data_IF_463462489184
#
_entry.id   IF_463462489184
#
_cell.length_a   1.000
_cell.length_b   1.000
_cell.length_c   1.000
_cell.angle_alpha   90.00
_cell.angle_beta   90.00
_cell.angle_gamma   90.00
#
_symmetry.space_group_name_H-M   'P 1'
#
loop_
_entity.id
_entity.type
_entity.pdbx_description
1 polymer ?
#
# COMPACT_ATOMS: atom_id res chain seq x y z
N UNK A 1 -22.43 -24.47 24.52
CA UNK A 1 -21.71 -23.42 24.18
C UNK A 1 -20.63 -23.74 23.51
N UNK A 2 -20.36 -23.89 21.99
CA UNK A 2 -19.71 -24.20 20.96
C UNK A 2 -18.51 -23.30 21.98
N UNK A 3 -17.16 -24.30 21.82
CA UNK A 3 -16.00 -23.14 21.89
C UNK A 3 -15.92 -21.83 20.72
N UNK A 4 -15.41 -21.20 20.54
CA UNK A 4 -15.58 -19.86 19.77
C UNK A 4 -14.78 -20.48 19.10
N UNK A 5 -14.90 -20.14 17.43
CA UNK A 5 -14.02 -20.83 16.39
C UNK A 5 -12.65 -20.05 16.35
N UNK A 6 -11.69 -20.59 16.18
CA UNK A 6 -10.32 -20.02 16.87
C UNK A 6 -9.79 -19.39 15.45
N UNK A 7 -10.60 -19.49 14.16
CA UNK A 7 -9.95 -18.96 12.92
C UNK A 7 -10.26 -17.33 13.05
N UNK A 8 -8.99 -16.87 12.16
CA UNK A 8 -8.90 -15.01 12.05
C UNK A 8 -10.28 -14.55 11.36
N UNK A 9 -11.02 -13.90 11.87
CA UNK A 9 -12.34 -13.41 11.16
C UNK A 9 -11.76 -11.63 10.49
N UNK A 10 -10.76 -10.98 10.56
CA UNK A 10 -10.35 -9.73 9.65
C UNK A 10 -9.00 -9.99 9.15
N UNK A 11 -9.10 -9.42 7.74
CA UNK A 11 -7.67 -9.20 7.37
C UNK A 11 -7.43 -8.36 6.89
N UNK A 12 -6.27 -7.48 7.51
CA UNK A 12 -5.46 -6.63 6.96
C UNK A 12 -4.69 -6.41 6.04
N UNK A 13 -4.48 -5.75 5.29
CA UNK A 13 -3.60 -5.68 3.40
C UNK A 13 -2.85 -4.60 3.62
N UNK A 14 -1.29 -4.40 3.31
CA UNK A 14 -0.96 -3.36 2.63
C UNK A 14 -1.36 -3.14 0.93
N UNK A 15 -0.89 -2.14 0.49
CA UNK A 15 -1.25 -1.99 -0.96
C UNK A 15 -0.15 -2.15 -1.43
N UNK A 16 0.58 -1.29 -1.56
CA UNK A 16 2.19 -1.09 -2.12
C UNK A 16 2.87 -2.84 -1.93
N UNK A 17 2.82 -3.22 -3.11
CA UNK A 17 3.61 -4.55 -3.10
C UNK A 17 2.48 -5.98 -2.80
N UNK A 18 1.12 -5.94 -2.28
CA UNK A 18 0.59 -6.85 -2.33
C UNK A 18 -0.95 -6.49 -2.63
N UNK A 19 -1.56 -6.04 -2.72
CA UNK A 19 -3.02 -5.49 -3.82
C UNK A 19 -2.25 -4.79 -4.85
N UNK A 20 -1.34 -3.70 -5.42
CA UNK A 20 -0.84 -3.14 -6.15
C UNK A 20 0.51 -3.84 -6.58
N UNK A 21 0.68 -4.25 -8.00
CA UNK A 21 2.20 -3.84 -8.96
C UNK A 21 3.41 -2.46 -8.39
N UNK A 22 4.23 -2.79 -7.60
CA UNK A 22 4.69 -1.78 -7.87
C UNK A 22 5.90 -1.42 -8.54
N UNK A 23 5.76 -2.31 -9.85
CA UNK A 23 6.32 -2.14 -11.05
C UNK A 23 5.55 -1.03 -11.88
N UNK A 24 4.78 -1.24 -11.88
CA UNK A 24 3.13 -0.68 -12.31
C UNK A 24 3.04 0.89 -11.89
N UNK A 25 3.05 1.37 -10.73
CA UNK A 25 3.71 2.58 -9.67
C UNK A 25 5.04 3.09 -11.08
N UNK A 26 5.74 2.31 -10.82
CA UNK A 26 7.18 3.08 -11.12
C UNK A 26 7.08 3.79 -13.09
N UNK A 27 6.01 2.52 -13.74
CA UNK A 27 5.72 2.42 -14.76
C UNK A 27 4.96 4.02 -14.93
N UNK A 28 4.26 4.53 -14.48
CA UNK A 28 3.05 5.60 -14.36
C UNK A 28 3.97 6.93 -13.64
N UNK A 29 5.33 7.16 -12.99
CA UNK A 29 6.29 7.63 -13.04
C UNK A 29 6.68 8.40 -13.98
N UNK A 30 7.12 7.26 -14.95
CA UNK A 30 7.78 7.29 -16.41
C UNK A 30 6.87 7.90 -16.97
N UNK A 31 5.80 7.26 -17.13
CA UNK A 31 4.87 8.37 -18.19
C UNK A 31 4.67 9.43 -18.07
N UNK A 32 4.49 9.76 -16.49
CA UNK A 32 4.41 10.98 -16.42
C UNK A 32 5.22 11.92 -16.75
N UNK A 33 6.51 11.80 -16.50
CA UNK A 33 7.40 12.63 -16.67
C UNK A 33 7.88 12.31 -18.14
N UNK A 34 8.03 11.22 -19.00
CA UNK A 34 7.95 10.90 -19.99
C UNK A 34 7.23 12.17 -21.17
N UNK A 35 5.85 12.24 -20.46
CA UNK A 35 4.91 13.47 -21.30
C UNK A 35 5.21 14.91 -20.67
N UNK A 36 5.45 15.07 -19.72
CA UNK A 36 6.14 16.20 -19.32
C UNK A 36 7.52 16.56 -20.64
N UNK A 37 8.50 16.05 -20.62
CA UNK A 37 9.24 15.81 -21.47
C UNK A 37 9.48 16.19 -22.87
N UNK A 38 7.96 15.54 -23.83
CA UNK A 38 7.97 15.40 -24.65
C UNK A 38 6.78 16.35 -25.01
N UNK A 39 6.25 17.29 -24.30
CA UNK A 39 5.99 19.05 -24.42
C UNK A 39 6.55 20.09 -23.81
N UNK A 40 7.17 19.75 -22.98
CA UNK A 40 8.70 20.66 -22.62
C UNK A 40 9.91 20.83 -23.12
N UNK A 41 10.08 19.80 -23.69
CA UNK A 41 11.87 19.29 -25.00
C UNK A 41 12.80 19.19 -23.49
N UNK A 42 12.48 18.28 -22.22
CA UNK A 42 13.46 18.20 -21.60
C UNK A 42 14.05 16.78 -22.10
N UNK A 43 15.29 16.58 -21.70
CA UNK A 43 15.79 14.90 -21.91
C UNK A 43 15.13 14.12 -20.81
N UNK A 44 14.32 13.48 -21.40
CA UNK A 44 13.31 12.10 -20.71
C UNK A 44 13.95 11.50 -19.49
N UNK A 45 15.71 10.73 -19.81
CA UNK A 45 16.06 10.55 -18.84
C UNK A 45 16.84 10.85 -17.96
N UNK A 46 17.45 12.11 -18.23
CA UNK A 46 17.64 12.84 -16.95
C UNK A 46 16.57 13.55 -16.12
N UNK A 47 15.26 14.03 -17.02
CA UNK A 47 14.68 14.49 -16.30
C UNK A 47 13.98 13.27 -15.38
N UNK A 48 13.64 12.05 -15.83
CA UNK A 48 13.32 11.11 -14.80
C UNK A 48 14.13 10.72 -13.52
N UNK A 49 15.65 11.04 -14.36
CA UNK A 49 16.50 10.55 -12.68
C UNK A 49 16.69 11.51 -11.69
N UNK A 50 16.07 12.42 -12.37
CA UNK A 50 16.27 14.42 -11.13
C UNK A 50 14.82 14.16 -10.81
N UNK A 51 13.68 13.51 -10.93
CA UNK A 51 12.52 13.42 -10.56
C UNK A 51 12.64 12.61 -9.48
N UNK A 52 13.10 11.28 -9.54
CA UNK A 52 12.96 9.85 -8.78
C UNK A 52 13.99 10.61 -7.62
N UNK A 53 15.11 10.94 -8.13
CA UNK A 53 16.68 11.74 -6.90
C UNK A 53 15.78 12.56 -5.90
N UNK A 54 14.90 13.49 -6.41
CA UNK A 54 14.10 14.58 -5.77
C UNK A 54 13.45 14.15 -4.80
N UNK A 55 12.11 13.14 -5.59
CA UNK A 55 11.00 12.39 -4.50
C UNK A 55 11.71 10.97 -3.22
N UNK A 56 13.18 10.76 -3.85
CA UNK A 56 13.48 9.69 -2.89
C UNK A 56 14.29 10.50 -1.76
N UNK A 57 14.51 11.90 -1.98
CA UNK A 57 15.15 12.60 -0.78
C UNK A 57 14.26 13.25 0.14
N UNK A 58 13.20 13.21 -0.27
CA UNK A 58 11.80 13.69 0.13
C UNK A 58 11.25 12.32 1.35
N UNK A 59 11.19 11.53 0.82
CA UNK A 59 11.44 10.31 2.03
C UNK A 59 11.90 9.65 2.50
N UNK A 60 13.47 9.98 2.26
CA UNK A 60 14.93 10.16 3.08
C UNK A 60 15.08 11.11 4.21
N UNK A 61 14.78 11.97 4.07
CA UNK A 61 13.93 13.20 5.03
C UNK A 61 13.31 13.21 6.30
N UNK A 62 12.93 11.75 6.70
CA UNK A 62 11.55 11.85 7.53
C UNK A 62 12.71 11.79 8.98
N UNK A 63 11.79 12.01 10.04
CA UNK A 63 11.82 11.91 11.47
C UNK A 63 11.82 10.40 11.97
N UNK A 64 12.35 10.04 12.49
CA UNK A 64 11.52 8.39 12.36
C UNK A 64 10.60 7.25 11.49
N UNK A 65 9.22 6.89 12.44
CA UNK A 65 8.54 6.87 11.72
C UNK A 65 7.48 8.08 11.12
N UNK A 66 7.46 9.44 11.37
CA UNK A 66 6.93 10.24 11.17
C UNK A 66 6.62 10.02 9.25
N UNK A 67 5.31 10.13 9.05
CA UNK A 67 4.79 10.21 8.20
C UNK A 67 5.49 11.84 6.96
N UNK A 68 5.78 11.57 5.64
CA UNK A 68 5.74 12.51 4.91
C UNK A 68 4.91 12.45 3.69
N UNK A 69 3.79 13.52 3.25
CA UNK A 69 2.75 13.48 2.41
C UNK A 69 3.68 12.71 0.83
N UNK A 70 2.92 11.88 0.29
CA UNK A 70 3.64 11.76 -0.78
C UNK A 70 3.75 12.74 -2.45
N UNK A 71 2.14 13.35 -2.40
CA UNK A 71 2.28 14.90 -3.16
C UNK A 71 3.05 15.68 -2.67
N UNK A 72 3.61 16.03 -1.53
CA UNK A 72 4.48 16.75 -1.00
C UNK A 72 5.77 16.87 -1.78
N UNK A 73 6.19 15.41 -2.42
CA UNK A 73 7.43 14.87 -2.50
C UNK A 73 6.88 14.82 -4.00
N UNK A 74 6.01 14.73 -4.59
CA UNK A 74 5.58 14.76 -5.58
C UNK A 74 5.77 16.37 -6.43
N UNK A 75 5.35 17.10 -5.74
CA UNK A 75 5.17 18.54 -6.07
C UNK A 75 7.27 19.17 -6.35
N UNK A 76 7.83 18.81 -4.95
CA UNK A 76 9.04 19.14 -4.84
C UNK A 76 9.54 18.42 -6.59
N UNK A 77 9.24 17.06 -6.44
CA UNK A 77 9.96 16.39 -7.71
C UNK A 77 9.84 16.96 -9.36
N UNK A 78 8.44 17.29 -9.31
CA UNK A 78 7.91 18.21 -10.80
C UNK A 78 8.57 19.97 -10.36
N UNK A 79 8.36 20.61 -9.39
CA UNK A 79 8.74 22.28 -9.46
C UNK A 79 10.30 21.93 -9.56
N UNK A 80 11.21 21.29 -9.65
CA UNK A 80 12.24 20.62 -9.75
C UNK A 80 12.92 20.79 -11.12
N UNK A 81 12.18 20.40 -11.83
CA UNK A 81 12.12 20.24 -13.56
C UNK A 81 11.81 21.54 -14.18
N UNK A 82 11.42 22.54 -13.60
CA UNK A 82 10.32 23.68 -14.10
C UNK A 82 11.41 24.84 -13.15
N UNK A 83 12.03 24.75 -12.63
CA UNK A 83 13.08 25.82 -11.87
C UNK A 83 11.85 26.31 -10.69
N UNK A 84 10.92 25.33 -10.58
CA UNK A 84 10.18 25.94 -9.65
C UNK A 84 8.75 26.63 -9.76
N UNK A 85 8.45 26.42 -11.12
CA UNK A 85 7.12 26.77 -11.58
C UNK A 85 6.42 25.67 -12.51
N UNK A 86 5.75 24.87 -12.09
CA UNK A 86 5.19 23.64 -12.94
C UNK A 86 3.99 23.85 -13.69
N UNK A 87 3.51 23.45 -14.56
CA UNK A 87 2.44 23.54 -15.08
C UNK A 87 1.17 23.32 -14.08
N UNK A 88 0.41 24.27 -14.17
CA UNK A 88 -0.83 24.10 -13.25
C UNK A 88 -1.87 22.69 -12.76
N UNK A 89 -1.59 21.92 -13.94
CA UNK A 89 -2.46 20.59 -14.06
C UNK A 89 -1.57 19.28 -13.65
N UNK A 90 -0.03 19.57 -13.43
CA UNK A 90 0.78 18.82 -13.27
C UNK A 90 0.15 17.52 -12.22
N UNK A 91 -0.21 17.61 -11.19
CA UNK A 91 -1.04 16.63 -10.01
C UNK A 91 -1.72 15.89 -11.03
N UNK A 92 -3.24 16.61 -11.76
CA UNK A 92 -3.96 15.71 -12.50
C UNK A 92 -3.13 14.75 -13.28
N UNK A 93 -2.06 15.42 -14.44
CA UNK A 93 -1.44 14.57 -15.55
C UNK A 93 -0.71 13.39 -14.29
N UNK A 94 -0.05 13.54 -13.53
CA UNK A 94 0.52 12.24 -12.61
C UNK A 94 -0.86 11.39 -12.60
N UNK A 95 -1.66 11.73 -11.68
CA UNK A 95 -2.64 10.98 -11.31
C UNK A 95 -2.97 10.20 -12.53
N UNK A 96 -3.67 10.69 -13.70
CA UNK A 96 -3.65 9.98 -14.50
C UNK A 96 -2.59 9.31 -15.20
N UNK A 97 -1.57 9.62 -15.10
CA UNK A 97 -0.69 8.64 -15.68
C UNK A 97 -0.04 7.02 -14.48
N UNK A 98 -0.92 7.44 -13.64
CA UNK A 98 -0.52 6.34 -11.93
C UNK A 98 -2.10 5.53 -12.56
N UNK A 99 -3.20 5.93 -12.68
CA UNK A 99 -4.03 5.12 -12.99
C UNK A 99 -4.51 4.34 -14.52
N UNK A 100 -3.64 4.95 -15.30
CA UNK A 100 -3.20 4.04 -16.62
C UNK A 100 -2.71 2.95 -16.38
N UNK A 101 -1.36 3.40 -15.99
CA UNK A 101 -0.50 2.58 -15.15
C UNK A 101 -0.80 0.93 -14.53
N UNK A 102 -1.62 1.39 -13.52
CA UNK A 102 -2.09 0.88 -12.37
C UNK A 102 -2.52 -0.74 -12.57
N UNK A 103 -1.51 -1.46 -12.26
CA UNK A 103 -1.87 -3.03 -12.31
C UNK A 103 -2.09 -4.17 -10.84
N UNK A 104 -3.03 -4.37 -10.91
CA UNK A 104 -2.78 -5.55 -9.54
C UNK A 104 -2.21 -6.40 -9.81
N UNK A 105 -1.30 -7.13 -8.15
CA UNK A 105 -0.60 -8.37 -7.66
C UNK A 105 -1.88 -9.19 -8.68
N UNK A 106 -1.03 -10.44 -9.01
CA UNK A 106 -1.73 -11.57 -9.68
C UNK A 106 -2.65 -12.47 -8.08
N UNK A 107 -3.65 -12.72 -8.65
CA UNK A 107 -4.91 -13.14 -7.59
C UNK A 107 -5.51 -11.88 -6.09
N UNK A 108 -4.66 -10.71 -6.32
CA UNK A 108 -5.24 -10.16 -5.35
C UNK A 108 -6.96 -9.51 -5.13
N UNK A 109 -7.04 -9.31 -6.13
CA UNK A 109 -8.91 -8.88 -6.74
C UNK A 109 -9.17 -9.67 -6.37
N UNK A 110 -9.69 -11.44 -6.57
CA UNK A 110 -10.34 -12.24 -6.90
C UNK A 110 -9.94 -12.97 -5.52
N UNK A 111 -9.08 -12.99 -4.47
CA UNK A 111 -8.83 -12.81 -2.88
C UNK A 111 -9.68 -12.34 -1.88
N UNK A 112 -9.29 -10.67 -2.31
CA UNK A 112 -9.82 -9.96 -1.83
C UNK A 112 -11.70 -9.82 -2.12
N UNK A 113 -12.10 -10.26 -3.17
CA UNK A 113 -13.49 -10.65 -3.11
C UNK A 113 -14.00 -11.85 -2.53
N UNK A 114 -13.15 -12.81 -2.53
CA UNK A 114 -13.61 -14.20 -1.93
C UNK A 114 -13.65 -13.88 -0.41
N UNK A 115 -12.98 -13.31 0.39
CA UNK A 115 -12.46 -13.47 1.25
C UNK A 115 -14.02 -12.20 2.05
N UNK A 116 -14.28 -11.51 1.17
CA UNK A 116 -15.31 -10.52 1.64
C UNK A 116 -16.79 -11.09 1.58
N UNK A 117 -16.57 -12.01 0.58
CA UNK A 117 -18.04 -12.67 -0.06
C UNK A 117 -17.81 -14.16 1.07
N UNK A 118 -16.91 -14.06 1.38
CA UNK A 118 -17.06 -15.09 2.73
C UNK A 118 -17.34 -14.76 4.61
N UNK A 119 -17.42 -13.47 4.03
CA UNK A 119 -18.21 -12.68 5.30
C UNK A 119 -16.75 -12.38 6.52
N UNK A 120 -15.49 -12.29 6.13
CA UNK A 120 -14.33 -11.94 7.06
C UNK A 120 -14.36 -10.08 6.33
N UNK A 121 -13.99 -9.48 7.78
CA UNK A 121 -13.59 -7.99 8.01
C UNK A 121 -12.74 -8.22 7.60
N UNK A 122 -12.42 -6.73 6.31
CA UNK A 122 -11.21 -6.47 5.84
C UNK A 122 -10.95 -4.96 6.02
N UNK A 123 -9.43 -4.80 6.29
CA UNK A 123 -9.21 -3.46 6.26
C UNK A 123 -7.57 -3.83 5.30
N UNK A 124 -7.70 -2.12 5.37
CA UNK A 124 -6.19 -1.15 4.64
C UNK A 124 -5.49 -1.14 5.79
N UNK A 125 -4.04 -1.10 5.52
CA UNK A 125 -3.21 -0.53 6.49
C UNK A 125 -1.94 -0.52 6.00
N UNK A 126 -1.89 0.95 5.08
CA UNK A 126 -0.91 1.29 4.33
C UNK A 126 0.12 2.23 4.34
N UNK A 127 1.06 2.81 3.96
CA UNK A 127 2.05 4.09 3.62
C UNK A 127 1.82 4.80 2.63
N UNK A 128 0.83 5.48 2.57
CA UNK A 128 0.34 6.43 1.64
C UNK A 128 -0.52 7.36 1.75
N UNK A 129 -0.28 8.56 0.93
CA UNK A 129 -2.03 9.76 1.12
C UNK A 129 -2.69 8.77 1.02
N UNK A 130 -3.88 9.58 1.56
CA UNK A 130 -5.58 8.50 1.81
C UNK A 130 -5.80 9.26 0.38
N UNK A 131 -5.73 9.87 -0.14
CA UNK A 131 -6.65 10.31 -1.84
C UNK A 131 -6.26 9.12 -2.76
N UNK A 132 -4.60 9.20 -2.86
CA UNK A 132 -4.27 7.96 -3.52
C UNK A 132 -4.20 6.75 -3.28
N UNK A 133 -4.81 6.36 -1.51
CA UNK A 133 -5.53 4.55 -1.35
C UNK A 133 -6.64 4.52 -2.44
N UNK A 134 -7.64 5.86 -1.92
CA UNK A 134 -8.44 5.75 -2.53
C UNK A 134 -8.27 5.73 -4.03
N UNK A 135 -8.02 6.30 -4.95
CA UNK A 135 -7.46 5.82 -6.35
C UNK A 135 -6.86 4.07 -6.61
N UNK A 136 -6.02 4.91 -6.34
CA UNK A 136 -5.66 2.86 -6.36
C UNK A 136 -6.94 1.66 -6.02
N UNK A 137 -7.44 1.68 -4.72
CA UNK A 137 -8.45 0.46 -4.62
C UNK A 137 -9.66 0.96 -5.32
N UNK A 138 -10.21 2.00 -6.05
CA UNK A 138 -11.50 2.09 -6.76
C UNK A 138 -11.27 1.94 -7.97
N UNK A 139 -9.63 2.29 -9.00
CA UNK A 139 -9.34 1.69 -10.23
C UNK A 139 -8.81 -0.03 -10.55
N UNK A 140 -8.99 -0.66 -9.19
CA UNK A 140 -9.08 -1.72 -9.26
C UNK A 140 -10.09 -2.49 -9.14
N UNK A 141 -11.22 -1.86 -8.21
CA UNK A 141 -12.51 -2.15 -8.13
C UNK A 141 -12.81 -2.85 -6.94
N UNK A 142 -11.59 -2.59 -5.92
CA UNK A 142 -11.87 -3.15 -4.53
C UNK A 142 -12.23 -2.19 -3.16
N UNK A 143 -12.26 -0.82 -3.60
CA UNK A 143 -12.20 -0.19 -2.38
C UNK A 143 -13.49 -0.75 -1.32
N UNK A 144 -14.59 -1.36 -2.36
CA UNK A 144 -15.95 -1.20 -1.70
C UNK A 144 -16.13 -2.76 -0.73
N UNK A 145 -14.72 -3.61 -0.85
CA UNK A 145 -14.94 -4.63 -0.16
C UNK A 145 -14.03 -4.55 1.35
N UNK A 146 -13.57 -3.32 1.66
CA UNK A 146 -13.10 -2.87 2.77
C UNK A 146 -14.32 -2.17 3.57
N UNK A 147 -13.69 -2.48 5.21
CA UNK A 147 -14.35 -1.73 6.28
C UNK A 147 -13.89 -1.22 6.25
N UNK A 148 -12.87 -0.54 6.68
CA UNK A 148 -11.93 0.21 6.87
C UNK A 148 -10.06 0.90 6.20
N UNK A 149 -9.98 2.01 6.22
CA UNK A 149 -8.79 2.31 5.12
C UNK A 149 -7.99 3.37 6.27
N UNK A 150 -7.08 2.62 6.93
CA UNK A 150 -6.02 3.19 7.64
C UNK A 150 -4.99 3.81 6.92
N UNK A 151 -4.40 4.66 6.79
CA UNK A 151 -3.23 5.81 5.74
C UNK A 151 -2.08 6.01 7.06
N UNK A 152 -0.91 6.20 6.34
CA UNK A 152 -0.13 7.28 6.66
C UNK A 152 -0.49 8.14 7.30
N UNK A 153 -1.25 8.46 5.83
CA UNK A 153 -1.14 10.49 6.16
C UNK A 153 -2.12 10.86 7.15
N UNK A 154 -3.41 9.85 7.44
CA UNK A 154 -4.59 9.97 8.49
C UNK A 154 -4.02 9.98 9.70
N UNK A 155 -2.94 9.24 10.23
CA UNK A 155 -2.02 8.37 11.16
C UNK A 155 -0.95 9.52 11.60
N UNK A 156 -0.29 9.97 10.92
CA UNK A 156 0.58 10.86 10.58
C UNK A 156 2.23 10.15 11.10
N UNK A 157 2.05 8.88 10.64
CA UNK A 157 3.00 8.14 11.13
C UNK A 157 3.09 6.81 10.11
N UNK A 158 4.29 5.97 9.58
CA UNK A 158 4.50 4.75 8.48
C UNK A 158 4.77 3.51 9.49
N UNK A 159 4.07 2.38 9.42
CA UNK A 159 4.69 0.94 9.59
C UNK A 159 5.92 1.18 9.63
N UNK A 160 6.43 0.77 11.39
CA UNK A 160 5.54 -0.51 11.67
C UNK A 160 5.39 0.33 13.07
N UNK A 161 5.43 1.48 12.83
CA UNK A 161 4.31 2.08 14.53
C UNK A 161 3.11 1.62 15.01
N UNK A 162 3.15 1.04 15.78
CA UNK A 162 1.77 0.62 16.23
C UNK A 162 0.43 1.29 16.25
N UNK A 163 0.27 2.18 15.74
CA UNK A 163 -0.74 3.62 15.56
C UNK A 163 -1.29 3.00 14.15
N UNK A 164 -0.40 2.47 13.90
CA UNK A 164 -1.20 1.99 12.28
C UNK A 164 -2.13 1.23 12.30
N UNK A 165 -1.71 -0.27 12.98
CA UNK A 165 -2.36 -1.46 13.18
C UNK A 165 -3.35 -1.10 14.15
N UNK A 166 -3.48 -0.20 15.34
CA UNK A 166 -4.44 -0.20 16.47
C UNK A 166 -5.54 0.63 16.04
N UNK A 167 -5.42 2.09 14.77
CA UNK A 167 -6.58 2.58 14.14
C UNK A 167 -7.10 1.68 13.55
N UNK A 168 -6.77 0.65 12.79
CA UNK A 168 -7.36 -0.37 12.11
C UNK A 168 -7.86 -1.65 13.05
N UNK A 169 -7.29 -1.84 13.75
CA UNK A 169 -7.73 -2.69 15.13
C UNK A 169 -9.39 -2.18 15.87
N UNK A 170 -8.80 -0.97 16.09
CA UNK A 170 -10.21 -0.23 16.71
C UNK A 170 -11.35 -0.07 15.87
N UNK A 171 -11.13 0.71 14.61
CA UNK A 171 -12.15 0.79 13.68
C UNK A 171 -12.94 -0.30 12.99
N UNK A 172 -12.31 -1.28 13.22
CA UNK A 172 -12.91 -2.32 12.83
C UNK A 172 -13.41 -3.97 13.92
N UNK A 173 -13.56 -3.08 14.90
CA UNK A 173 -13.72 -3.89 16.76
C UNK A 173 -12.77 -5.23 16.53
N UNK A 174 -11.81 -5.28 15.66
CA UNK A 174 -10.80 -6.59 15.87
C UNK A 174 -10.36 -6.79 16.58
N UNK A 175 -10.54 -8.08 17.07
CA UNK A 175 -9.49 -8.73 18.14
C UNK A 175 -7.86 -9.02 17.75
N UNK A 176 -6.72 -8.60 17.77
CA UNK A 176 -5.18 -8.89 17.25
C UNK A 176 -5.20 -10.99 16.88
N UNK A 177 -5.66 -11.05 17.96
CA UNK A 177 -5.92 -12.92 18.34
C UNK A 177 -6.26 -13.19 17.13
N UNK A 178 -6.81 -12.82 16.41
CA UNK A 178 -8.06 -13.00 15.40
C UNK A 178 -7.87 -12.44 14.28
N UNK A 179 -6.81 -11.52 13.89
CA UNK A 179 -6.86 -11.07 12.60
C UNK A 179 -5.51 -11.31 11.88
N UNK A 180 -5.43 -11.01 10.92
CA UNK A 180 -3.94 -11.82 9.64
C UNK A 180 -3.93 -10.30 9.52
N UNK A 181 -2.71 -10.28 9.09
CA UNK A 181 -1.80 -9.02 8.55
C UNK A 181 -1.20 -9.40 7.31
N UNK A 182 -1.39 -9.61 5.73
CA UNK A 182 -0.57 -9.38 4.97
C UNK A 182 0.12 -8.16 4.45
N UNK A 183 1.70 -8.11 4.28
CA UNK A 183 2.21 -7.64 4.22
C UNK A 183 4.09 -8.19 3.03
N UNK A 184 4.30 -7.09 2.47
CA UNK A 184 5.30 -7.45 1.58
C UNK A 184 6.96 -7.19 2.25
N UNK A 185 6.83 -6.42 3.04
CA UNK A 185 7.83 -5.99 3.88
C UNK A 185 8.29 -6.21 5.07
N UNK A 186 9.29 -7.35 5.96
CA UNK A 186 9.53 -7.50 7.13
C UNK A 186 9.66 -6.57 8.25
N UNK A 187 9.87 -5.60 8.22
CA UNK A 187 10.46 -4.69 9.25
C UNK A 187 9.76 -3.66 9.71
N UNK A 188 8.39 -3.65 8.66
CA UNK A 188 7.41 -2.28 8.43
C UNK A 188 6.05 -3.42 8.84
N UNK A 189 5.25 -4.61 7.83
CA UNK A 189 4.62 -4.87 7.79
C UNK A 189 3.95 -6.06 9.21
N UNK A 190 5.31 -7.15 8.98
CA UNK A 190 5.58 -8.40 9.83
C UNK A 190 5.54 -8.42 10.90
N UNK A 191 6.88 -7.36 11.19
CA UNK A 191 7.20 -7.08 12.99
C UNK A 191 6.77 -5.77 13.75
N UNK A 192 5.81 -4.99 12.82
CA UNK A 192 4.90 -4.15 13.73
C UNK A 192 3.37 -4.62 13.59
N UNK A 193 2.93 -5.85 12.71
CA UNK A 193 1.58 -6.61 13.46
C UNK A 193 1.88 -7.59 14.58
N UNK A 194 2.53 -8.56 14.57
CA UNK A 194 3.61 -9.43 15.44
C UNK A 194 3.89 -9.20 16.79
N UNK A 195 4.18 -7.34 16.91
CA UNK A 195 4.51 -6.91 18.24
C UNK A 195 3.30 -6.77 18.93
N UNK A 196 1.68 -6.86 18.24
CA UNK A 196 0.24 -6.37 18.68
C UNK A 196 -0.38 -7.69 18.80
N UNK A 197 0.54 -9.04 18.66
CA UNK A 197 -0.52 -10.28 18.21
C UNK A 197 -1.21 -10.56 17.03
N UNK A 198 -1.22 -9.88 15.98
CA UNK A 198 -1.98 -10.46 14.98
C UNK A 198 -0.92 -11.24 14.09
N UNK A 199 -1.61 -12.33 13.72
CA UNK A 199 -1.18 -13.17 12.68
C UNK A 199 -0.18 -12.64 11.32
N UNK A 200 0.67 -13.08 10.99
CA UNK A 200 1.62 -12.63 9.76
C UNK A 200 1.59 -13.22 9.03
N UNK A 201 1.28 -12.60 7.35
CA UNK A 201 1.52 -13.29 6.69
C UNK A 201 2.20 -12.80 5.53
N UNK A 202 3.60 -13.15 5.53
CA UNK A 202 5.22 -12.75 4.21
C UNK A 202 4.78 -12.61 3.43
N UNK A 203 4.48 -11.83 2.25
CA UNK A 203 3.97 -11.83 1.07
C UNK A 203 5.53 -11.70 0.24
N UNK A 204 6.03 -12.97 -0.25
CA UNK A 204 7.00 -12.54 -1.16
C UNK A 204 8.71 -12.34 -0.21
N UNK A 205 9.51 -12.95 -0.33
CA UNK A 205 11.20 -12.76 0.26
C UNK A 205 11.53 -11.62 1.10
N UNK A 206 11.10 -10.58 0.21
CA UNK A 206 11.33 -9.16 1.45
C UNK A 206 10.76 -9.54 2.91
N UNK A 207 9.66 -9.94 2.71
CA UNK A 207 8.67 -10.03 3.96
C UNK A 207 8.72 -11.27 4.59
N UNK A 208 9.92 -12.78 4.60
CA UNK A 208 9.72 -13.99 5.15
C UNK A 208 11.13 -13.21 6.09
N UNK A 209 10.97 -14.45 7.40
CA UNK A 209 11.44 -14.13 8.67
C UNK A 209 10.93 -14.67 10.19
N UNK A 210 11.86 -14.45 10.85
CA UNK A 210 11.40 -15.55 12.29
C UNK A 210 10.13 -15.04 12.82
N UNK A 211 9.57 -13.45 12.37
CA UNK A 211 8.39 -13.40 12.82
C UNK A 211 7.24 -13.88 11.87
N UNK A 212 7.89 -13.97 11.01
CA UNK A 212 5.83 -14.32 9.58
C UNK A 212 5.84 -15.48 10.08
N UNK A 213 4.29 -15.92 10.66
CA UNK A 213 4.04 -16.88 10.77
C UNK A 213 3.84 -17.77 9.67
N UNK A 214 3.29 -17.33 8.76
CA UNK A 214 3.14 -17.77 7.29
C UNK A 214 4.05 -16.70 6.16
N UNK A 215 4.41 -17.81 5.00
CA UNK A 215 5.17 -17.76 4.06
C UNK A 215 4.95 -17.94 2.91
N UNK A 216 4.51 -16.85 2.32
CA UNK A 216 3.46 -16.95 0.64
C UNK A 216 4.23 -16.39 -0.29
N UNK A 217 3.91 -17.14 -1.71
CA UNK A 217 4.09 -16.13 -2.73
C UNK A 217 3.22 -15.92 -3.86
N UNK A 218 2.03 -16.57 -3.43
CA UNK A 218 0.69 -16.79 -4.12
C UNK A 218 -0.23 -15.92 -3.29
N UNK A 219 -0.92 -15.13 -3.50
CA UNK A 219 -2.01 -14.59 -2.54
C UNK A 219 -3.23 -15.72 -2.45
N UNK A 220 -3.56 -16.47 -2.94
CA UNK A 220 -4.33 -17.67 -3.02
C UNK A 220 -4.27 -18.32 -1.31
N UNK A 221 -2.99 -18.70 -1.58
CA UNK A 221 -2.68 -19.26 -0.17
C UNK A 221 -3.41 -18.59 1.09
N UNK A 222 -3.22 -17.22 1.56
CA UNK A 222 -4.19 -16.72 1.83
C UNK A 222 -5.73 -17.27 2.43
N UNK A 223 -6.33 -17.94 1.50
CA UNK A 223 -7.60 -18.27 1.81
C UNK A 223 -7.68 -19.86 2.65
N UNK A 224 -6.60 -20.62 2.45
CA UNK A 224 -6.42 -21.89 3.17
C UNK A 224 -5.47 -21.21 4.80
N UNK A 225 -4.90 -20.71 4.91
CA UNK A 225 -4.32 -20.08 6.17
C UNK A 225 -5.92 -19.31 7.06
N UNK A 226 -6.82 -18.55 6.20
CA UNK A 226 -7.87 -18.27 7.22
C UNK A 226 -9.04 -19.23 7.06
N UNK A 227 -9.15 -20.18 6.37
CA UNK A 227 -9.94 -21.35 6.38
C UNK A 227 -10.81 -21.13 5.62
N UNK A 228 -10.57 -20.66 4.84
CA UNK A 228 -11.78 -20.55 3.24
C UNK A 228 -11.27 -21.74 2.45
N UNK A 229 -12.37 -22.59 2.45
CA UNK A 229 -12.40 -24.06 1.42
C UNK A 229 -12.35 -23.19 -0.02
N UNK A 230 -11.64 -23.38 -1.12
CA UNK A 230 -11.95 -23.49 -2.80
C UNK A 230 -13.33 -24.36 -3.03
#
# INVERSE_FOLDING_TARGET
MTAPDPRPRTVFWDIGGVIVELASIRTGYAAFVDGLAAEYGFDPEGALESWKTTLGDHFRGREGNRYRLARDGYAKATAELFDGDPPADWDSRLEAALEEALEPKPAAVDTIATLSASGFGLAIVSDVDTPEARSMLDTLGVWDHFDHVTTSEAIGYTKPDERMFRDALGATDADPERTVMIGDRYDHDIVGAAALGIETVGYGPDAWGPKADHEIDDLRDVLGIVGVDE
#
